data_IF_142001611917
#
_entry.id   IF_142001611917
#
_cell.length_a   1.000
_cell.length_b   1.000
_cell.length_c   1.000
_cell.angle_alpha   90.00
_cell.angle_beta   90.00
_cell.angle_gamma   90.00
#
_symmetry.space_group_name_H-M   'P 1'
#
loop_
_entity.id
_entity.type
_entity.pdbx_description
1 polymer ?
#
# COMPACT_ATOMS: atom_id res chain seq x y z
N UNK A 1 6.70 17.53 -6.61
CA UNK A 1 6.32 17.00 -5.43
C UNK A 1 6.44 15.45 -5.87
N UNK A 2 7.29 15.32 -5.11
CA UNK A 2 7.34 13.73 -5.61
C UNK A 2 6.55 12.63 -5.36
N UNK A 3 5.63 12.57 -4.31
CA UNK A 3 4.37 11.43 -4.61
C UNK A 3 3.30 11.54 -5.21
N UNK A 4 3.54 13.12 -6.10
CA UNK A 4 2.35 13.25 -6.89
C UNK A 4 2.48 12.43 -8.62
N UNK A 5 4.02 12.13 -8.44
CA UNK A 5 4.91 12.39 -9.94
C UNK A 5 4.74 10.30 -9.53
N UNK A 6 4.86 9.66 -7.96
CA UNK A 6 4.33 8.38 -7.74
C UNK A 6 3.47 7.96 -8.13
N UNK A 7 2.14 8.60 -7.61
CA UNK A 7 1.21 8.00 -7.99
C UNK A 7 0.67 8.53 -9.15
N UNK A 8 1.12 9.55 -9.81
CA UNK A 8 0.52 9.20 -11.24
C UNK A 8 1.19 7.75 -11.82
N UNK A 9 2.47 7.35 -11.36
CA UNK A 9 3.02 6.44 -12.23
C UNK A 9 2.09 5.13 -11.65
N UNK A 10 1.99 5.20 -10.12
CA UNK A 10 1.08 4.07 -9.77
C UNK A 10 -0.01 3.69 -10.64
N UNK A 11 -0.74 4.42 -11.28
CA UNK A 11 -1.94 4.57 -12.41
C UNK A 11 -1.75 3.94 -13.60
N UNK A 12 -0.18 4.25 -14.43
CA UNK A 12 -0.07 3.64 -15.48
C UNK A 12 0.35 2.11 -15.37
N UNK A 13 1.05 2.20 -13.58
CA UNK A 13 1.14 0.81 -13.58
C UNK A 13 0.16 -0.18 -13.61
N UNK A 14 -1.09 0.33 -12.86
CA UNK A 14 -2.12 -0.31 -12.41
C UNK A 14 -3.04 -0.82 -14.19
N UNK A 15 -2.78 0.26 -15.23
CA UNK A 15 -3.60 0.11 -16.53
C UNK A 15 -2.89 -0.57 -17.55
N UNK A 16 -1.31 -1.00 -17.40
CA UNK A 16 -0.63 -1.91 -17.96
C UNK A 16 -0.37 -3.15 -17.57
N UNK A 17 -0.54 -3.13 -15.71
CA UNK A 17 -0.38 -4.38 -15.59
C UNK A 17 -1.85 -5.03 -15.38
N UNK A 18 -3.01 -4.85 -16.38
CA UNK A 18 -4.29 -5.56 -17.25
C UNK A 18 -4.17 -6.90 -17.37
N UNK A 19 -4.22 -7.58 -16.29
CA UNK A 19 -4.25 -9.15 -16.29
C UNK A 19 -5.31 -9.63 -15.44
N UNK A 20 -6.61 -10.76 -15.90
CA UNK A 20 -7.59 -11.20 -15.51
C UNK A 20 -7.94 -11.77 -14.33
N UNK A 21 -6.52 -11.98 -13.46
CA UNK A 21 -6.33 -12.62 -12.23
C UNK A 21 -5.26 -11.62 -10.98
N UNK A 22 -5.42 -9.95 -11.86
CA UNK A 22 -4.81 -9.08 -10.96
C UNK A 22 -5.61 -8.33 -10.57
N UNK A 23 -6.10 -7.68 -9.22
CA UNK A 23 -6.57 -6.73 -9.25
C UNK A 23 -6.05 -5.23 -8.88
N UNK A 24 -6.36 -4.17 -8.46
CA UNK A 24 -5.84 -3.10 -7.50
C UNK A 24 -6.94 -2.89 -6.87
N UNK A 25 -6.91 -2.82 -5.71
CA UNK A 25 -7.23 -2.13 -4.03
C UNK A 25 -7.25 -0.79 -4.17
N UNK A 26 -8.20 -0.14 -4.06
CA UNK A 26 -8.25 1.22 -3.68
C UNK A 26 -7.01 1.40 -2.56
N UNK A 27 -6.40 2.68 -2.75
CA UNK A 27 -5.61 3.54 -1.44
C UNK A 27 -5.38 4.84 -1.55
N UNK A 28 -5.49 5.10 -0.39
CA UNK A 28 -5.32 6.54 -0.20
C UNK A 28 -3.70 6.65 0.55
N UNK A 29 -3.13 7.46 -0.08
CA UNK A 29 -2.25 7.80 0.74
C UNK A 29 -1.69 9.65 1.10
N UNK A 30 -1.26 9.69 2.58
CA UNK A 30 -1.67 11.10 3.08
C UNK A 30 -0.21 11.20 3.83
N UNK A 31 0.07 12.56 4.27
CA UNK A 31 0.87 13.42 5.14
C UNK A 31 0.57 14.07 6.22
N UNK A 32 1.24 13.87 7.46
CA UNK A 32 0.74 14.35 8.35
C UNK A 32 2.01 15.21 8.24
N UNK A 33 2.77 15.96 9.90
CA UNK A 33 3.76 16.81 10.08
C UNK A 33 4.78 15.75 10.41
N UNK A 34 4.15 14.30 11.24
CA UNK A 34 5.15 13.46 11.77
C UNK A 34 5.29 12.00 11.38
N UNK A 35 3.92 12.09 10.05
CA UNK A 35 4.00 10.02 9.61
C UNK A 35 3.27 10.23 8.06
N UNK A 36 3.38 9.84 7.31
CA UNK A 36 2.63 9.16 5.96
C UNK A 36 1.82 7.87 6.34
N UNK A 37 1.00 7.99 6.11
CA UNK A 37 -0.40 7.01 6.70
C UNK A 37 -0.89 6.26 5.07
N UNK A 38 -0.95 5.67 5.07
CA UNK A 38 -1.25 4.84 3.77
C UNK A 38 -2.68 3.49 4.37
N UNK A 39 -3.49 3.84 3.66
CA UNK A 39 -5.29 3.09 3.81
C UNK A 39 -5.37 1.92 2.35
N UNK A 40 -5.72 0.76 2.92
CA UNK A 40 -5.89 -0.19 1.07
C UNK A 40 -7.16 -0.42 2.01
N UNK A 41 -8.00 -0.45 0.83
CA UNK A 41 -9.62 -1.66 1.45
C UNK A 41 -9.23 -2.94 0.46
N UNK A 42 -9.13 -3.80 1.37
CA UNK A 42 -8.76 -5.31 1.06
C UNK A 42 -9.63 -5.92 1.98
N UNK A 43 -10.99 -6.00 1.73
CA UNK A 43 -12.20 -6.69 2.46
C UNK A 43 -12.34 -7.79 1.63
N UNK A 44 -12.29 -8.60 2.81
CA UNK A 44 -12.48 -10.52 2.47
C UNK A 44 -10.74 -10.75 2.60
N UNK A 45 -9.83 -10.33 2.98
CA UNK A 45 -8.24 -10.83 3.25
C UNK A 45 -7.75 -10.84 4.60
N UNK A 46 -7.49 -12.09 5.14
CA UNK A 46 -6.72 -11.63 6.52
C UNK A 46 -5.51 -11.47 6.12
N UNK A 47 -4.82 -11.41 7.32
CA UNK A 47 -3.48 -10.85 7.85
C UNK A 47 -2.47 -12.00 6.94
N UNK A 48 -2.71 -13.01 6.71
CA UNK A 48 -1.68 -14.41 6.23
C UNK A 48 -1.33 -14.00 4.59
N UNK A 49 -2.68 -13.61 4.19
CA UNK A 49 -2.61 -12.75 3.19
C UNK A 49 -2.32 -12.05 2.25
N UNK A 50 -1.48 -10.90 3.23
CA UNK A 50 -1.19 -9.82 2.78
C UNK A 50 0.65 -9.45 3.64
N UNK A 51 1.32 -9.29 2.71
CA UNK A 51 2.67 -8.77 2.98
C UNK A 51 3.07 -7.71 2.57
N UNK A 52 3.55 -7.09 3.63
CA UNK A 52 4.71 -5.81 3.50
C UNK A 52 5.57 -5.97 3.68
N UNK A 53 6.43 -4.81 2.58
CA UNK A 53 7.94 -5.07 2.84
C UNK A 53 8.37 -3.79 2.60
N UNK A 54 8.93 -2.66 3.18
CA UNK A 54 9.53 -1.49 3.34
C UNK A 54 11.08 -1.57 3.10
N UNK A 55 11.90 -1.01 2.13
CA UNK A 55 13.27 -0.89 1.33
C UNK A 55 13.61 0.42 0.91
N UNK A 56 14.30 1.12 1.07
CA UNK A 56 15.01 2.09 0.36
C UNK A 56 13.89 3.16 0.11
N UNK A 57 13.26 3.17 1.06
CA UNK A 57 11.98 4.44 1.17
C UNK A 57 10.96 4.04 0.49
N UNK A 58 10.94 2.67 -0.17
CA UNK A 58 9.84 2.06 -0.46
C UNK A 58 8.77 1.06 0.14
N UNK A 59 7.22 1.46 0.26
CA UNK A 59 6.56 0.24 0.43
C UNK A 59 6.26 -0.02 -0.31
N UNK A 60 6.05 -1.65 -0.64
CA UNK A 60 5.32 -2.83 -0.79
C UNK A 60 4.54 -3.54 -0.45
N UNK A 61 2.94 -3.49 -0.85
CA UNK A 61 1.92 -4.43 -0.08
C UNK A 61 1.60 -5.48 -1.46
N UNK A 62 1.47 -6.39 -1.03
CA UNK A 62 1.21 -7.57 -1.53
C UNK A 62 0.40 -8.63 -1.34
N UNK A 63 -0.29 -9.01 -2.08
CA UNK A 63 -1.89 -9.79 -1.35
C UNK A 63 -2.23 -10.70 -2.40
N UNK A 64 -3.28 -11.41 -2.14
CA UNK A 64 -4.24 -12.42 -3.04
C UNK A 64 -5.56 -12.62 -2.25
N UNK A 65 -6.43 -12.11 -3.31
CA UNK A 65 -8.24 -12.25 -3.20
C UNK A 65 -8.22 -13.60 -3.66
N UNK A 66 -8.86 -14.89 -2.81
CA UNK A 66 -9.13 -16.03 -3.48
C UNK A 66 -10.46 -15.75 -4.10
N UNK A 67 -10.25 -16.55 -5.86
CA UNK A 67 -11.28 -16.78 -6.74
C UNK A 67 -12.48 -17.48 -6.18
N UNK A 68 -14.02 -17.36 -6.22
CA UNK A 68 -15.05 -18.19 -5.74
C UNK A 68 -14.99 -19.42 -6.47
N UNK A 69 -14.84 -18.82 -7.65
CA UNK A 69 -14.88 -20.26 -8.66
C UNK A 69 -13.88 -21.46 -8.57
N UNK A 70 -12.51 -21.11 -7.50
CA UNK A 70 -11.92 -22.14 -7.25
C UNK A 70 -12.99 -23.41 -6.20
N UNK A 71 -13.70 -22.91 -6.00
CA UNK A 71 -14.76 -23.83 -4.85
C UNK A 71 -15.05 -25.05 -5.87
N UNK A 72 -15.44 -25.21 -7.68
CA UNK A 72 -15.88 -25.95 -8.41
C UNK A 72 -17.58 -26.08 -8.16
N UNK A 73 -17.90 -25.37 -7.15
CA UNK A 73 -19.89 -25.88 -7.32
C UNK A 73 -20.32 -24.25 -8.31
N UNK A 74 -19.20 -23.69 -8.58
CA UNK A 74 -19.89 -22.67 -9.73
C UNK A 74 -20.34 -22.88 -10.80
N UNK A 75 -22.07 -22.85 -11.74
CA UNK A 75 -21.74 -23.34 -12.69
C UNK A 75 -21.69 -22.17 -13.77
N UNK A 76 -21.94 -21.21 -13.46
CA UNK A 76 -22.10 -20.05 -14.03
C UNK A 76 -22.00 -18.52 -13.00
N UNK A 77 -21.21 -17.52 -14.07
CA UNK A 77 -21.08 -16.14 -13.63
C UNK A 77 -21.98 -15.89 -14.16
N UNK A 78 -22.93 -14.52 -14.14
CA UNK A 78 -24.26 -13.68 -14.66
C UNK A 78 -23.16 -12.37 -14.58
N UNK A 79 -22.23 -12.07 -13.88
CA UNK A 79 -21.88 -10.73 -13.66
C UNK A 79 -20.97 -11.10 -12.87
N UNK A 80 -19.54 -9.89 -13.19
CA UNK A 80 -17.96 -10.25 -12.22
C UNK A 80 -18.01 -8.70 -12.17
N UNK A 81 -18.04 -8.22 -10.99
CA UNK A 81 -17.64 -7.25 -10.79
C UNK A 81 -16.53 -6.75 -9.67
N UNK A 82 -16.40 -7.79 -8.90
CA UNK A 82 -15.02 -7.57 -7.52
C UNK A 82 -14.15 -8.46 -8.03
N UNK A 83 -12.79 -7.60 -7.87
CA UNK A 83 -11.68 -7.92 -8.26
C UNK A 83 -11.21 -8.63 -7.59
N UNK A 84 -10.43 -9.72 -8.01
CA UNK A 84 -9.33 -11.20 -7.24
C UNK A 84 -8.39 -11.45 -8.03
N UNK A 85 -7.30 -12.73 -7.04
CA UNK A 85 -6.17 -13.02 -7.75
C UNK A 85 -5.59 -11.98 -6.88
N UNK A 86 -4.01 -11.81 -7.34
CA UNK A 86 -2.80 -11.23 -6.66
C UNK A 86 -2.81 -9.99 -7.20
N UNK A 87 -2.18 -8.81 -6.42
CA UNK A 87 -2.12 -7.48 -6.11
C UNK A 87 -0.53 -7.38 -5.77
N UNK A 88 -0.06 -6.48 -6.14
CA UNK A 88 1.21 -5.31 -5.73
C UNK A 88 0.53 -3.81 -5.89
N UNK A 89 1.41 -3.32 -4.91
CA UNK A 89 1.27 -1.78 -5.10
C UNK A 89 1.87 -0.75 -4.35
N UNK A 90 2.94 -0.33 -4.66
CA UNK A 90 4.26 0.05 -4.36
C UNK A 90 4.25 1.74 -4.34
N UNK A 91 4.85 2.01 -3.10
CA UNK A 91 4.98 3.65 -3.14
C UNK A 91 6.20 4.30 -2.63
N UNK A 92 6.48 4.87 -2.94
CA UNK A 92 8.22 5.49 -2.55
C UNK A 92 8.12 6.97 -1.57
N UNK A 93 8.74 6.92 -0.82
CA UNK A 93 8.67 8.56 0.18
C UNK A 93 9.90 9.18 -0.21
N UNK A 94 9.74 10.66 -0.07
CA UNK A 94 10.78 11.55 -0.36
C UNK A 94 11.50 11.57 1.29
N UNK A 95 10.97 11.64 2.18
CA UNK A 95 11.14 11.50 3.41
C UNK A 95 12.05 10.77 3.87
N UNK A 96 12.56 10.93 5.01
CA UNK A 96 13.55 9.42 5.61
C UNK A 96 12.13 8.76 6.42
N UNK A 97 12.05 7.36 6.60
CA UNK A 97 11.29 6.60 7.49
C UNK A 97 11.93 6.06 8.61
N UNK A 98 11.18 6.60 9.93
CA UNK A 98 11.72 5.25 10.84
C UNK A 98 11.38 3.81 10.97
N UNK A 99 11.52 2.91 10.50
CA UNK A 99 11.64 1.86 9.73
C UNK A 99 11.31 0.72 10.79
N UNK A 100 11.80 1.33 12.01
CA UNK A 100 11.71 0.38 13.02
C UNK A 100 10.39 0.82 13.87
N UNK A 101 9.61 1.93 13.65
CA UNK A 101 8.00 2.59 14.43
C UNK A 101 7.21 2.32 12.97
N UNK A 102 7.24 1.97 11.81
CA UNK A 102 6.39 1.40 11.08
C UNK A 102 5.61 0.21 11.35
N UNK A 103 4.20 0.81 11.74
CA UNK A 103 2.91 -0.20 12.13
C UNK A 103 1.82 -0.28 10.94
N UNK A 104 1.51 -1.41 11.24
CA UNK A 104 0.18 -1.71 10.16
C UNK A 104 -0.97 -2.60 11.06
N UNK A 105 -2.05 -2.33 10.58
CA UNK A 105 -3.54 -3.10 11.54
C UNK A 105 -4.21 -3.34 10.01
N UNK A 106 -5.22 -4.44 10.31
CA UNK A 106 -6.21 -5.07 9.74
C UNK A 106 -7.71 -4.81 10.19
N UNK A 107 -8.30 -3.80 10.04
CA UNK A 107 -9.70 -3.91 10.77
C UNK A 107 -10.43 -3.58 9.67
N UNK A 108 -12.14 -4.34 10.06
CA UNK A 108 -12.63 -4.41 9.36
C UNK A 108 -12.37 -4.23 7.64
N UNK A 109 -11.38 -4.90 7.52
CA UNK A 109 -11.12 -4.69 6.41
C UNK A 109 -9.99 -4.15 5.48
N UNK A 110 -10.30 -2.82 6.16
CA UNK A 110 -8.81 -1.56 5.52
C UNK A 110 -8.01 -1.58 6.64
N UNK A 111 -6.81 -1.88 5.78
CA UNK A 111 -5.35 -2.01 6.02
C UNK A 111 -4.62 -0.29 6.10
N UNK A 112 -4.65 -0.26 7.42
CA UNK A 112 -3.71 1.04 8.01
C UNK A 112 -2.15 1.10 8.08
N UNK A 113 -1.52 1.24 7.30
CA UNK A 113 -0.01 1.81 7.52
C UNK A 113 0.52 2.99 7.97
N UNK A 114 1.07 3.00 9.21
CA UNK A 114 1.62 4.41 9.70
C UNK A 114 3.11 4.30 9.44
N UNK A 115 3.54 5.15 8.86
CA UNK A 115 5.06 5.46 8.39
C UNK A 115 5.59 6.54 9.33
N UNK A 116 6.45 6.56 10.46
CA UNK A 116 6.65 7.72 10.87
C UNK A 116 7.70 8.23 10.17
N UNK A 117 7.77 9.89 10.46
CA UNK A 117 8.92 9.90 9.61
C UNK A 117 10.20 10.52 10.71
N UNK A 118 11.39 10.07 10.12
CA UNK A 118 12.82 10.58 11.14
C UNK A 118 12.13 12.37 11.59
N UNK A 119 12.85 12.55 12.90
CA UNK A 119 12.62 14.13 13.04
C UNK A 119 13.09 14.79 12.44
N UNK A 120 13.04 15.80 12.14
CA UNK A 120 14.27 16.29 11.89
C UNK A 120 15.28 16.90 13.09
N UNK A 121 16.42 17.03 12.35
CA UNK A 121 17.66 17.57 13.43
C UNK A 121 17.65 18.54 13.99
N UNK A 122 17.71 18.60 15.01
CA UNK A 122 17.29 19.93 15.73
C UNK A 122 18.48 21.02 15.26
N UNK A 123 17.99 22.30 15.46
CA UNK A 123 19.46 23.44 15.10
C UNK A 123 19.95 23.30 15.74
N UNK A 124 21.31 23.39 15.32
CA UNK A 124 22.74 23.28 15.70
C UNK A 124 23.20 24.79 16.08
N UNK A 125 23.48 25.34 17.43
CA UNK A 125 24.43 26.87 17.26
C UNK A 125 25.32 26.85 16.85
N UNK A 126 25.94 27.37 15.59
CA UNK A 126 27.53 27.43 15.85
C UNK A 126 28.39 28.43 16.40
N UNK A 127 28.97 28.15 17.20
CA UNK A 127 30.02 29.48 18.27
C UNK A 127 30.64 30.02 17.09
N UNK A 128 31.17 31.33 17.29
CA UNK A 128 31.97 32.07 16.32
C UNK A 128 33.45 32.26 17.14
N UNK A 129 34.84 31.63 17.03
CA UNK A 129 35.89 31.10 17.56
C UNK A 129 36.70 33.13 17.05
#
# INVERSE_FOLDING_TARGET
MHWELRVLQQRLERLSAHHPEAWAPPIDVYETEKAFIVTAELPGLNRDQIELAFEDRRLTIRGHRSDRSASGDVLRFHQVERGHGSFVRSFEFADKIEVEHVAADLVDGVLTITLPKVPPAPSRKIEVL
#
